data_IF_686695738903
#
_entry.id   IF_686695738903
#
_cell.length_a   1.000
_cell.length_b   1.000
_cell.length_c   1.000
_cell.angle_alpha   90.00
_cell.angle_beta   90.00
_cell.angle_gamma   90.00
#
_symmetry.space_group_name_H-M   'P 1'
#
loop_
_entity.id
_entity.type
_entity.pdbx_description
1 polymer ?
#
# COMPACT_ATOMS: atom_id res chain seq x y z
N UNK A 1 27.20 -30.48 9.27
CA UNK A 1 25.70 -30.95 9.72
C UNK A 1 24.92 -29.96 8.96
N UNK A 2 24.30 -30.14 7.66
CA UNK A 2 23.84 -28.94 6.57
C UNK A 2 22.65 -28.25 6.73
N UNK A 3 22.64 -27.04 6.97
CA UNK A 3 21.48 -26.14 7.05
C UNK A 3 20.81 -26.50 5.97
N UNK A 4 20.13 -27.50 5.79
CA UNK A 4 19.26 -27.52 4.27
C UNK A 4 18.25 -25.96 4.39
N UNK A 5 18.06 -25.59 3.00
CA UNK A 5 16.84 -24.13 3.07
C UNK A 5 15.51 -24.61 3.24
N UNK A 6 15.13 -26.21 3.50
CA UNK A 6 14.34 -26.56 3.93
C UNK A 6 13.99 -26.77 5.57
N UNK A 7 14.95 -26.95 6.16
CA UNK A 7 14.79 -26.54 7.77
C UNK A 7 14.71 -24.99 8.38
N UNK A 8 14.96 -24.13 7.28
CA UNK A 8 14.83 -22.74 7.80
C UNK A 8 13.65 -22.14 7.31
N UNK A 9 12.99 -22.81 6.32
CA UNK A 9 11.12 -22.40 5.80
C UNK A 9 10.55 -23.47 7.12
N UNK A 10 10.64 -24.64 7.59
CA UNK A 10 10.39 -25.41 8.22
C UNK A 10 10.04 -24.60 9.75
N UNK A 11 10.94 -23.79 10.00
CA UNK A 11 11.33 -23.59 11.34
C UNK A 11 10.69 -22.09 11.36
N UNK A 12 10.30 -21.03 9.77
CA UNK A 12 9.47 -20.25 9.98
C UNK A 12 7.89 -20.70 9.09
N UNK A 13 7.92 -22.06 9.57
CA UNK A 13 6.33 -22.00 9.26
C UNK A 13 5.83 -22.43 10.90
N UNK A 14 6.67 -22.68 11.84
CA UNK A 14 6.08 -23.04 12.52
C UNK A 14 5.74 -21.81 13.78
N UNK A 15 4.84 -21.31 15.06
CA UNK A 15 4.80 -20.70 15.70
C UNK A 15 6.37 -20.18 16.61
N UNK A 16 6.73 -19.15 17.17
CA UNK A 16 6.55 -17.73 16.30
C UNK A 16 7.32 -17.61 15.41
N UNK A 17 7.60 -18.26 14.29
CA UNK A 17 8.38 -17.88 13.36
C UNK A 17 7.68 -17.55 12.26
N UNK A 18 6.32 -18.31 12.12
CA UNK A 18 5.52 -17.81 10.94
C UNK A 18 4.59 -16.47 11.26
N UNK A 19 5.26 -16.08 12.30
CA UNK A 19 4.40 -14.44 12.52
C UNK A 19 5.23 -13.35 11.82
N UNK A 20 6.48 -13.77 11.67
CA UNK A 20 7.79 -12.98 11.71
C UNK A 20 7.47 -12.95 9.87
N UNK A 21 7.70 -14.63 9.61
CA UNK A 21 7.01 -14.59 8.07
C UNK A 21 6.44 -14.08 6.82
N UNK A 22 5.02 -13.60 7.99
CA UNK A 22 3.73 -12.85 7.22
C UNK A 22 4.25 -11.53 6.99
N UNK A 23 4.97 -10.46 8.42
CA UNK A 23 5.53 -9.40 8.27
C UNK A 23 6.65 -9.21 6.91
N UNK A 24 7.61 -10.17 7.01
CA UNK A 24 8.21 -10.16 5.89
C UNK A 24 7.78 -10.25 4.14
N UNK A 25 6.79 -11.03 4.56
CA UNK A 25 6.35 -11.45 2.88
C UNK A 25 5.32 -10.27 2.92
N UNK A 26 4.43 -9.45 3.69
CA UNK A 26 4.01 -8.20 3.22
C UNK A 26 4.84 -7.20 2.96
N UNK A 27 5.97 -7.09 3.61
CA UNK A 27 7.05 -6.16 3.43
C UNK A 27 7.39 -5.80 1.71
N UNK A 28 7.73 -7.55 1.30
CA UNK A 28 8.36 -8.17 0.32
C UNK A 28 6.86 -7.56 -0.68
N UNK A 29 5.68 -8.10 -0.40
CA UNK A 29 4.48 -7.04 -1.66
C UNK A 29 4.74 -5.92 -1.97
N UNK A 30 4.84 -5.06 -0.59
CA UNK A 30 4.82 -3.81 -1.03
C UNK A 30 5.84 -3.05 -1.94
N UNK A 31 7.48 -3.47 -1.47
CA UNK A 31 8.18 -3.52 -2.44
C UNK A 31 8.25 -3.83 -3.82
N UNK A 32 7.45 -4.91 -4.13
CA UNK A 32 6.91 -5.44 -5.54
C UNK A 32 5.99 -3.93 -5.96
N UNK A 33 5.31 -3.83 -5.15
CA UNK A 33 3.84 -2.59 -5.22
C UNK A 33 4.76 -2.21 -6.22
N UNK A 34 6.15 -1.25 -5.15
CA UNK A 34 6.57 -0.01 -6.08
C UNK A 34 7.19 -0.36 -7.09
N UNK A 35 7.97 -1.56 -7.42
CA UNK A 35 8.74 -2.27 -8.66
C UNK A 35 7.58 -2.45 -9.30
N UNK A 36 6.71 -2.40 -9.54
CA UNK A 36 5.83 -2.49 -10.50
C UNK A 36 5.05 -1.23 -11.22
N UNK A 37 4.96 -0.45 -10.02
CA UNK A 37 4.76 0.86 -10.05
C UNK A 37 5.63 1.67 -11.16
N UNK A 38 6.99 1.16 -11.00
CA UNK A 38 8.01 2.14 -11.28
C UNK A 38 8.09 1.40 -12.90
N UNK A 39 8.20 0.47 -13.15
CA UNK A 39 8.49 -0.33 -14.34
C UNK A 39 7.15 -0.25 -15.66
N UNK A 40 5.87 -0.17 -14.94
CA UNK A 40 4.89 -0.16 -15.88
C UNK A 40 4.48 1.47 -16.09
N UNK A 41 4.87 2.35 -15.55
CA UNK A 41 4.73 3.67 -15.23
C UNK A 41 5.28 4.48 -15.58
N UNK A 42 5.46 5.95 -15.69
CA UNK A 42 6.43 6.98 -15.75
C UNK A 42 6.38 7.86 -14.52
N UNK A 43 7.08 7.17 -13.50
CA UNK A 43 6.78 7.38 -11.81
C UNK A 43 6.72 8.70 -12.08
N UNK A 44 7.96 9.28 -12.44
CA UNK A 44 8.39 10.83 -12.80
C UNK A 44 6.99 12.08 -13.13
N UNK A 45 6.65 11.21 -13.90
CA UNK A 45 5.31 12.07 -14.74
C UNK A 45 3.77 11.89 -13.75
N UNK A 46 3.98 10.69 -13.65
CA UNK A 46 2.78 10.60 -11.92
C UNK A 46 3.09 11.64 -10.98
N UNK A 47 4.00 11.31 -10.59
CA UNK A 47 4.60 12.10 -9.46
C UNK A 47 4.42 13.97 -9.45
N UNK A 48 4.59 14.23 -10.64
CA UNK A 48 4.35 15.68 -11.32
C UNK A 48 3.22 15.58 -11.40
N UNK A 49 2.38 15.12 -12.20
CA UNK A 49 1.01 15.21 -12.11
C UNK A 49 0.08 15.38 -10.76
N UNK A 50 0.05 14.45 -9.62
CA UNK A 50 -0.07 14.26 -8.48
C UNK A 50 -0.03 15.62 -8.08
N UNK A 51 1.13 16.14 -7.67
CA UNK A 51 1.63 17.86 -7.55
C UNK A 51 0.75 18.78 -7.96
N UNK A 52 0.54 18.78 -8.91
CA UNK A 52 0.11 19.64 -10.04
C UNK A 52 -1.72 19.48 -9.90
N UNK A 53 -2.31 17.87 -9.34
CA UNK A 53 -3.40 18.28 -8.73
C UNK A 53 -3.49 18.37 -7.29
N UNK A 54 -2.78 18.38 -6.52
CA UNK A 54 -3.08 18.66 -5.28
C UNK A 54 -2.53 20.16 -5.09
N UNK A 55 -1.78 20.65 -6.19
CA UNK A 55 -2.08 22.54 -5.59
C UNK A 55 -3.11 23.03 -6.23
N UNK A 56 -3.65 22.94 -7.55
CA UNK A 56 -5.05 22.76 -7.81
C UNK A 56 -6.24 23.02 -7.06
N UNK A 57 -6.17 21.90 -6.33
CA UNK A 57 -6.99 21.39 -5.08
C UNK A 57 -7.15 22.05 -4.28
N UNK A 58 -5.91 22.33 -3.92
CA UNK A 58 -5.50 23.55 -2.45
C UNK A 58 -6.01 24.84 -2.85
N UNK A 59 -6.08 25.52 -3.90
CA UNK A 59 -6.50 26.35 -4.72
C UNK A 59 -7.36 26.44 -4.76
N UNK A 60 -8.41 26.07 -5.30
CA UNK A 60 -10.06 25.65 -5.54
C UNK A 60 -10.81 25.17 -4.20
N UNK A 61 -10.09 24.72 -3.21
CA UNK A 61 -11.16 24.99 -1.93
C UNK A 61 -10.40 26.22 -1.03
N UNK A 62 -9.31 27.33 -1.43
CA UNK A 62 -9.33 28.32 -1.25
C UNK A 62 -10.09 29.18 -1.72
N UNK A 63 -9.96 29.36 -2.71
CA UNK A 63 -10.97 30.42 -3.77
C UNK A 63 -12.34 29.89 -3.68
N UNK A 64 -12.78 28.62 -3.28
CA UNK A 64 -14.09 28.81 -2.71
C UNK A 64 -14.34 28.82 -1.06
N UNK A 65 -13.40 28.90 -0.66
CA UNK A 65 -14.08 29.06 0.96
C UNK A 65 -13.97 31.25 0.70
N UNK A 66 -13.03 31.37 0.28
CA UNK A 66 -12.53 33.15 0.24
C UNK A 66 -13.95 33.62 -0.84
N UNK A 67 -14.64 32.54 -1.40
CA UNK A 67 -15.56 33.58 -1.77
C UNK A 67 -15.32 34.47 -3.92
N UNK A 68 -14.09 34.38 -3.91
CA UNK A 68 -13.58 34.73 -5.01
C UNK A 68 -13.83 34.30 -6.66
N UNK A 69 -14.81 34.69 -7.25
CA UNK A 69 -15.28 33.78 -8.38
C UNK A 69 -14.40 34.37 -9.41
N UNK A 70 -13.37 35.21 -9.33
CA UNK A 70 -12.64 35.16 -10.72
C UNK A 70 -11.44 34.16 -10.51
N UNK A 71 -11.17 33.96 -9.49
CA UNK A 71 -9.72 32.87 -9.02
C UNK A 71 -10.87 31.66 -9.55
N UNK A 72 -11.76 31.36 -8.98
CA UNK A 72 -12.72 30.29 -9.11
C UNK A 72 -12.72 30.04 -10.94
N UNK A 73 -13.29 31.04 -11.79
CA UNK A 73 -13.77 31.08 -13.23
C UNK A 73 -12.36 30.35 -13.63
N UNK A 74 -10.99 31.36 -13.49
CA UNK A 74 -9.78 30.83 -14.08
C UNK A 74 -9.37 29.25 -13.50
N UNK A 75 -9.58 28.76 -12.36
CA UNK A 75 -9.42 27.50 -12.16
C UNK A 75 -10.48 26.69 -12.79
N UNK A 76 -11.53 26.72 -13.10
CA UNK A 76 -12.53 25.85 -13.58
C UNK A 76 -12.00 25.68 -15.43
N UNK A 77 -11.43 26.64 -15.84
CA UNK A 77 -11.29 26.56 -17.18
C UNK A 77 -10.06 25.11 -16.79
N UNK A 78 -8.65 25.40 -16.24
CA UNK A 78 -8.26 24.52 -15.59
C UNK A 78 -8.31 23.24 -15.53
N UNK A 79 -10.12 22.94 -14.98
CA UNK A 79 -10.52 21.25 -14.93
C UNK A 79 -10.03 20.24 -15.66
N UNK A 80 -10.22 20.80 -16.85
CA UNK A 80 -9.90 20.01 -17.71
C UNK A 80 -9.13 18.95 -17.99
N UNK A 81 -7.97 19.99 -17.76
CA UNK A 81 -6.70 19.45 -18.03
C UNK A 81 -6.19 18.72 -16.91
N UNK A 82 -6.50 19.04 -15.17
CA UNK A 82 -6.36 18.54 -13.82
C UNK A 82 -7.22 17.35 -14.13
N UNK A 83 -8.01 17.04 -14.49
CA UNK A 83 -8.93 15.81 -14.86
C UNK A 83 -8.63 14.73 -15.91
N UNK A 84 -7.98 15.23 -16.76
CA UNK A 84 -7.15 14.45 -17.77
C UNK A 84 -5.79 13.86 -16.85
N UNK A 85 -4.95 14.43 -15.99
CA UNK A 85 -4.05 14.24 -15.23
C UNK A 85 -4.51 13.48 -14.22
N UNK A 86 -5.75 13.99 -13.39
CA UNK A 86 -6.31 12.77 -12.34
C UNK A 86 -6.87 11.29 -12.90
N UNK A 87 -7.27 11.30 -14.46
CA UNK A 87 -7.45 9.89 -15.00
C UNK A 87 -6.31 9.11 -15.39
N UNK A 88 -5.01 10.25 -15.57
CA UNK A 88 -3.78 8.91 -15.45
C UNK A 88 -3.10 8.36 -14.44
N UNK A 89 -3.32 9.47 -13.50
CA UNK A 89 -3.16 8.53 -12.24
C UNK A 89 -3.65 7.85 -11.77
N UNK A 90 -5.15 7.88 -11.61
CA UNK A 90 -5.85 6.94 -11.67
C UNK A 90 -6.28 5.60 -12.19
N UNK A 91 -5.90 5.79 -13.55
CA UNK A 91 -5.79 4.44 -14.48
C UNK A 91 -4.37 3.57 -14.06
N UNK A 92 -3.17 4.30 -13.46
CA UNK A 92 -2.38 3.84 -13.00
C UNK A 92 -2.28 3.08 -11.73
N UNK A 93 -2.86 3.53 -10.84
CA UNK A 93 -3.63 3.27 -9.23
C UNK A 93 -3.97 1.98 -9.57
N UNK A 94 -4.99 1.79 -10.29
CA UNK A 94 -6.52 0.98 -10.74
C UNK A 94 -5.53 -0.01 -11.22
N UNK A 95 -4.57 -0.35 -12.52
CA UNK A 95 -3.87 -1.30 -12.90
C UNK A 95 -2.82 -1.93 -12.10
N UNK A 96 -2.61 -1.37 -10.70
CA UNK A 96 -1.15 -1.85 -9.97
C UNK A 96 -2.64 -2.26 -8.73
N UNK A 97 -3.37 -1.58 -9.00
CA UNK A 97 -4.50 -2.11 -7.46
C UNK A 97 -5.14 -3.77 -7.82
N UNK A 98 -5.52 -3.55 -9.56
CA UNK A 98 -5.57 -4.86 -10.05
C UNK A 98 -4.70 -6.41 -9.69
N UNK A 99 -3.14 -5.92 -10.37
CA UNK A 99 -2.17 -6.72 -10.14
C UNK A 99 -2.06 -7.35 -8.47
N UNK A 100 -2.01 -5.99 -7.76
CA UNK A 100 -2.09 -6.25 -6.29
C UNK A 100 -2.82 -7.13 -5.33
N UNK A 101 -4.20 -6.75 -6.41
CA UNK A 101 -5.26 -8.11 -5.89
C UNK A 101 -5.37 -9.14 -6.08
N UNK A 102 -4.79 -9.44 -7.03
CA UNK A 102 -4.65 -11.23 -7.89
C UNK A 102 -3.15 -11.29 -6.78
N UNK A 103 -2.26 -11.00 -6.25
CA UNK A 103 -1.09 -11.31 -5.66
C UNK A 103 -1.83 -11.40 -4.09
N UNK A 104 -2.40 -10.80 -3.30
CA UNK A 104 -3.15 -10.67 -2.13
C UNK A 104 -4.19 -11.67 -2.67
N UNK A 105 -4.85 -12.34 -3.59
CA UNK A 105 -5.87 -13.38 -3.58
C UNK A 105 -5.26 -14.91 -3.01
N UNK A 106 -3.56 -14.35 -4.54
CA UNK A 106 -2.99 -16.21 -4.57
C UNK A 106 -2.64 -16.62 -3.37
N UNK A 107 -2.05 -15.56 -2.57
CA UNK A 107 -1.61 -15.82 -1.11
C UNK A 107 -2.03 -15.96 0.02
N UNK A 108 -3.47 -15.50 0.06
CA UNK A 108 -4.23 -15.97 0.79
C UNK A 108 -4.81 -17.36 0.27
N UNK A 109 -4.72 -17.85 -0.24
CA UNK A 109 -4.83 -19.09 -0.79
C UNK A 109 -4.03 -20.44 -0.17
N UNK A 110 -2.87 -19.54 -0.91
CA UNK A 110 -1.85 -20.63 -0.28
C UNK A 110 -1.26 -20.56 1.18
N UNK A 111 -1.37 -19.39 1.88
CA UNK A 111 -1.41 -19.14 3.64
C UNK A 111 -2.18 -20.04 4.25
N UNK A 112 -3.79 -20.28 3.88
CA UNK A 112 -4.96 -21.28 3.89
C UNK A 112 -4.67 -22.65 3.83
N UNK A 113 -3.60 -23.07 2.96
CA UNK A 113 -3.40 -24.15 2.54
C UNK A 113 -1.92 -24.63 3.44
N UNK A 114 -1.55 -23.73 3.88
CA UNK A 114 -0.22 -24.25 4.84
C UNK A 114 -0.64 -24.06 5.87
N UNK A 115 -1.07 -23.33 6.44
CA UNK A 115 -1.25 -23.12 8.00
C UNK A 115 -2.71 -23.39 8.35
N UNK A 116 -2.50 -24.44 8.95
CA UNK A 116 -3.89 -24.95 9.40
C UNK A 116 -4.70 -24.25 10.00
N UNK A 117 -5.74 -23.42 9.93
CA UNK A 117 -6.57 -22.05 10.20
C UNK A 117 -6.80 -22.68 11.95
N UNK A 118 -6.53 -23.63 12.53
CA UNK A 118 -7.06 -23.49 14.05
C UNK A 118 -5.76 -22.94 14.97
N UNK A 119 -4.52 -22.82 14.66
CA UNK A 119 -3.32 -22.94 15.08
C UNK A 119 -3.12 -20.85 15.51
N UNK A 120 -2.66 -20.53 17.02
CA UNK A 120 -2.68 -19.65 17.33
C UNK A 120 -1.32 -19.31 17.09
N UNK A 121 -1.77 -18.20 16.19
CA UNK A 121 -0.57 -17.52 15.17
C UNK A 121 0.64 -16.40 16.49
N UNK A 122 0.05 -15.92 16.90
CA UNK A 122 0.69 -14.53 17.64
C UNK A 122 -0.42 -13.97 18.90
N UNK A 123 0.59 -14.60 19.95
CA UNK A 123 0.34 -13.76 21.21
C UNK A 123 0.51 -11.78 21.62
N UNK A 124 -0.78 -11.39 21.33
CA UNK A 124 -0.20 -10.25 21.68
C UNK A 124 -0.36 -9.58 23.15
N UNK A 125 0.68 -9.36 23.70
CA UNK A 125 0.87 -9.28 25.16
C UNK A 125 0.02 -7.65 25.63
N UNK A 126 -0.77 -6.94 24.42
CA UNK A 126 -1.00 -5.81 24.91
C UNK A 126 -2.56 -6.04 25.42
N UNK A 127 -3.27 -7.10 24.86
CA UNK A 127 -4.90 -7.46 24.91
C UNK A 127 -4.53 -8.78 25.99
N UNK A 128 -3.50 -9.53 25.99
CA UNK A 128 -3.25 -11.18 26.60
C UNK A 128 -4.39 -12.01 25.77
N UNK A 129 -4.04 -12.12 24.52
CA UNK A 129 -5.02 -13.11 23.19
C UNK A 129 -4.27 -13.43 22.32
N UNK A 130 -4.64 -14.59 22.26
CA UNK A 130 -4.16 -15.14 20.86
C UNK A 130 -4.70 -14.71 19.72
N UNK A 131 -3.89 -14.31 18.57
CA UNK A 131 -4.82 -13.99 17.77
C UNK A 131 -4.60 -15.27 16.73
N UNK A 132 -5.83 -15.06 15.97
CA UNK A 132 -6.05 -16.27 14.62
C UNK A 132 -5.26 -15.07 13.27
N UNK A 133 -5.27 -15.97 12.05
CA UNK A 133 -4.12 -16.03 11.18
C UNK A 133 -4.72 -14.89 10.39
N UNK A 134 -5.86 -15.03 10.00
CA UNK A 134 -7.05 -14.07 9.45
C UNK A 134 -7.14 -12.55 10.63
N UNK A 135 -6.76 -12.87 11.64
CA UNK A 135 -6.79 -11.06 12.24
C UNK A 135 -5.25 -10.67 12.50
N UNK A 136 -4.34 -11.34 12.14
CA UNK A 136 -2.57 -11.30 12.42
C UNK A 136 -2.39 -10.73 11.24
N UNK A 137 -3.14 -11.14 10.01
CA UNK A 137 -2.82 -10.90 8.56
C UNK A 137 -2.92 -9.51 8.33
N UNK A 138 -4.64 -8.87 8.52
CA UNK A 138 -5.12 -7.29 8.58
C UNK A 138 -3.88 -6.85 9.14
N UNK A 139 -3.66 -7.20 10.85
CA UNK A 139 -2.87 -6.34 11.47
C UNK A 139 -1.53 -6.12 11.28
N UNK A 140 -0.96 -7.25 10.28
CA UNK A 140 0.55 -6.93 9.66
C UNK A 140 0.40 -6.41 8.38
N UNK A 141 -0.61 -5.88 7.59
CA UNK A 141 -0.72 -5.38 6.16
C UNK A 141 -1.00 -4.10 6.68
N UNK A 142 -1.84 -3.74 7.98
CA UNK A 142 -2.20 -2.60 8.13
C UNK A 142 -0.74 -1.86 8.83
N UNK A 143 -0.16 -2.32 9.47
CA UNK A 143 1.13 -1.76 10.19
C UNK A 143 2.23 -1.17 9.19
N UNK A 144 2.49 -2.39 8.17
CA UNK A 144 3.26 -2.82 7.24
C UNK A 144 2.73 -1.31 6.08
N UNK A 145 1.44 -1.47 5.91
CA UNK A 145 0.77 -0.16 4.81
C UNK A 145 0.87 0.90 5.93
N UNK A 146 0.97 1.40 7.58
CA UNK A 146 1.67 2.69 8.01
C UNK A 146 2.94 3.00 7.87
N UNK A 147 3.91 1.95 7.91
CA UNK A 147 5.48 2.20 7.86
C UNK A 147 5.27 2.52 6.58
N UNK A 148 4.72 2.00 5.53
CA UNK A 148 4.64 2.53 4.14
C UNK A 148 4.51 4.03 3.80
N UNK A 149 3.40 3.97 4.35
CA UNK A 149 2.74 5.53 4.06
C UNK A 149 3.80 6.79 4.79
N UNK A 150 4.35 6.29 5.95
CA UNK A 150 5.28 7.02 6.82
C UNK A 150 6.75 7.65 5.95
N UNK A 151 7.02 6.05 5.71
CA UNK A 151 8.40 6.30 4.16
C UNK A 151 7.62 6.76 2.90
N UNK A 152 7.05 6.74 1.89
CA UNK A 152 6.77 7.13 1.24
C UNK A 152 6.09 8.29 0.75
N UNK A 153 5.25 9.06 1.66
CA UNK A 153 4.62 10.16 2.37
C UNK A 153 6.23 11.28 2.87
N UNK A 154 7.34 10.73 2.99
CA UNK A 154 8.09 11.59 3.50
C UNK A 154 8.41 12.38 2.11
N UNK A 155 8.03 11.92 0.94
CA UNK A 155 8.43 12.49 -0.43
C UNK A 155 7.14 13.53 -1.12
N UNK A 156 6.08 13.64 -0.50
CA UNK A 156 5.37 14.62 -1.25
C UNK A 156 5.22 15.73 -0.61
N UNK A 157 6.29 16.02 1.04
CA UNK A 157 6.30 17.59 1.79
C UNK A 157 7.86 17.63 1.79
N UNK A 158 8.21 17.95 0.96
CA UNK A 158 9.78 18.54 0.34
C UNK A 158 9.82 18.90 -0.91
N UNK A 159 9.41 20.04 -2.24
CA UNK A 159 9.52 21.27 -1.68
C UNK A 159 8.61 21.82 -2.72
#
# INVERSE_FOLDING_TARGET
MGITMVGIIEKLLQPPGSAVSIVLFCLAIELMSILIYRKLFDYKKLVRYQKEITKWQREYISALRSGDKKTLDRLEKKRQKIESMQGEVMKANFIVGLIMMGVIGVSLTIFRKLITVEEKMAFIPLINRWVSFGSWYFIAFFAVSFIFQRFVGIRQREE
#
